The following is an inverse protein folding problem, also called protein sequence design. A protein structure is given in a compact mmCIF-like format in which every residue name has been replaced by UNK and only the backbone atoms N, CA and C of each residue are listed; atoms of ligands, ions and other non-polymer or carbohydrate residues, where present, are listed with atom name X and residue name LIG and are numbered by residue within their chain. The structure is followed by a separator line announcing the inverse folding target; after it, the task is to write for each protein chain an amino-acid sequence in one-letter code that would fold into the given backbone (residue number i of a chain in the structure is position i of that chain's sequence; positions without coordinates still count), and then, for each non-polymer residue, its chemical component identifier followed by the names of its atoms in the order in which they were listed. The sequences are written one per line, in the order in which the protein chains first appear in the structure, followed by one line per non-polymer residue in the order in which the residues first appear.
data_IF_277412882588
#
_entry.id   IF_277412882588
#
_cell.length_a   1.000
_cell.length_b   1.000
_cell.length_c   1.000
_cell.angle_alpha   90.00
_cell.angle_beta   90.00
_cell.angle_gamma   90.00
#
_symmetry.space_group_name_H-M   'P 1'
#
loop_
_entity.id
_entity.type
_entity.pdbx_description
1 polymer ?
#
# COMPACT_ATOMS: atom_id res chain seq x y z
N UNK A 1 -0.78 5.68 -25.59
CA UNK A 1 0.24 5.60 -24.35
C UNK A 1 -0.61 5.90 -22.98
N UNK A 2 -1.44 6.99 -23.25
CA UNK A 2 -2.37 7.25 -21.76
C UNK A 2 -2.96 5.90 -21.19
N UNK A 3 -3.34 5.11 -22.05
CA UNK A 3 -4.16 4.08 -21.72
C UNK A 3 -3.56 2.90 -20.99
N UNK A 4 -2.40 3.01 -21.66
CA UNK A 4 -1.30 1.96 -21.12
C UNK A 4 -0.34 2.51 -19.74
N UNK A 5 -0.37 3.44 -19.63
CA UNK A 5 0.12 3.78 -18.30
C UNK A 5 -1.43 3.65 -16.97
N UNK A 6 -2.38 4.14 -17.18
CA UNK A 6 -3.54 3.55 -16.65
C UNK A 6 -3.59 1.91 -16.34
N UNK A 7 -3.09 1.17 -17.77
CA UNK A 7 -3.07 -0.43 -16.84
C UNK A 7 -2.05 -0.66 -16.14
N UNK A 8 -0.92 -0.22 -16.45
CA UNK A 8 0.50 -0.43 -15.45
C UNK A 8 0.00 0.43 -13.99
N UNK A 9 -0.44 1.77 -13.60
CA UNK A 9 -1.04 1.83 -12.34
C UNK A 9 -1.82 0.79 -11.86
N UNK A 10 -2.70 0.29 -12.54
CA UNK A 10 -3.78 -1.20 -11.96
C UNK A 10 -3.27 -1.82 -11.56
N UNK A 11 -2.26 -2.53 -12.52
CA UNK A 11 -1.68 -3.55 -12.08
C UNK A 11 -0.84 -3.48 -10.80
N UNK A 12 -0.02 -2.15 -10.77
CA UNK A 12 0.52 -2.24 -9.34
C UNK A 12 -0.02 -2.07 -8.03
N UNK A 13 -1.20 -1.06 -8.46
CA UNK A 13 -2.00 -0.99 -7.14
C UNK A 13 -2.30 -2.24 -6.72
N UNK A 14 -2.88 -3.53 -7.70
CA UNK A 14 -3.47 -4.19 -7.63
C UNK A 14 -2.28 -5.25 -6.91
N UNK A 15 -0.86 -5.36 -7.30
CA UNK A 15 -0.05 -5.83 -6.57
C UNK A 15 0.50 -5.83 -5.07
N UNK A 16 0.36 -4.45 -4.93
CA UNK A 16 0.49 -3.58 -3.86
C UNK A 16 -0.36 -3.82 -3.24
N UNK A 17 -2.30 -3.70 -3.58
CA UNK A 17 -2.99 -4.54 -2.42
C UNK A 17 -2.99 -5.48 -1.78
N UNK A 18 -2.64 -6.81 -3.22
CA UNK A 18 -2.02 -7.99 -2.36
C UNK A 18 -1.09 -8.21 -0.89
N UNK A 19 -0.32 -7.47 -1.21
CA UNK A 19 1.22 -7.43 -0.29
C UNK A 19 0.46 -6.80 0.65
N UNK A 20 0.21 -6.16 0.68
CA UNK A 20 -0.89 -4.91 1.95
C UNK A 20 -1.16 -6.26 3.06
N UNK A 21 -2.28 -6.62 1.99
CA UNK A 21 -3.58 -8.11 2.63
C UNK A 21 -2.50 -8.35 3.65
N UNK A 22 -1.55 -9.63 2.84
CA UNK A 22 -0.93 -10.68 3.75
C UNK A 22 0.02 -10.10 4.40
N UNK A 23 0.83 -9.02 4.40
CA UNK A 23 1.94 -8.28 5.09
C UNK A 23 0.66 -7.62 6.78
N UNK A 24 -0.46 -7.49 5.96
CA UNK A 24 -1.51 -7.01 6.88
C UNK A 24 -1.87 -8.31 8.26
N UNK A 25 -2.45 -9.46 7.61
CA UNK A 25 -2.62 -10.52 8.48
C UNK A 25 -1.22 -11.27 9.52
N UNK A 26 -0.35 -11.35 8.64
CA UNK A 26 1.11 -11.78 9.11
C UNK A 26 1.53 -10.81 10.32
N UNK A 27 1.41 -9.43 9.98
CA UNK A 27 1.80 -8.20 11.70
C UNK A 27 0.98 -8.39 12.69
N UNK A 28 -0.50 -7.89 12.36
CA UNK A 28 -1.68 -7.96 13.05
C UNK A 28 -1.57 -8.91 13.91
N UNK A 29 -1.68 -10.22 13.45
CA UNK A 29 -1.30 -11.75 13.94
C UNK A 29 -0.06 -11.81 15.05
N UNK A 30 1.26 -11.11 14.59
CA UNK A 30 2.27 -11.80 15.16
C UNK A 30 2.49 -10.86 16.76
N UNK A 31 1.52 -9.34 16.22
CA UNK A 31 1.53 -8.19 17.07
C UNK A 31 -0.01 -8.64 18.35
N UNK A 32 -0.58 -9.03 17.80
CA UNK A 32 -1.65 -10.03 18.60
C UNK A 32 -1.17 -11.01 19.28
N UNK A 33 0.23 -11.52 19.05
CA UNK A 33 0.33 -12.76 20.29
C UNK A 33 2.26 -12.01 21.05
N UNK A 34 1.97 -10.57 20.82
CA UNK A 34 2.57 -9.53 21.46
C UNK A 34 4.52 -10.38 20.57
N UNK A 35 4.49 -11.12 19.68
CA UNK A 35 5.95 -11.36 19.13
C UNK A 35 6.59 -10.53 18.60
N UNK A 36 6.13 -9.22 18.29
CA UNK A 36 6.74 -8.33 17.65
C UNK A 36 6.51 -6.80 18.27
N UNK A 37 7.08 -5.58 18.11
CA UNK A 37 6.43 -3.90 18.73
C UNK A 37 5.58 -3.26 17.77
N UNK A 38 4.53 -2.77 18.14
CA UNK A 38 4.10 -1.72 17.03
C UNK A 38 4.20 -1.56 16.31
N UNK A 39 5.49 -0.74 16.75
CA UNK A 39 6.53 0.17 15.38
C UNK A 39 6.65 -0.82 14.52
N UNK A 40 7.47 -1.72 14.60
CA UNK A 40 7.57 -2.74 13.41
C UNK A 40 6.63 -3.87 12.79
N UNK A 41 5.42 -3.82 13.77
CA UNK A 41 4.45 -4.03 12.86
C UNK A 41 3.90 -2.85 11.88
N UNK A 42 3.80 -2.05 12.13
CA UNK A 42 3.12 -0.80 11.51
C UNK A 42 3.89 -0.39 10.10
N UNK A 43 5.51 -0.20 10.38
CA UNK A 43 6.39 0.17 9.16
C UNK A 43 6.64 -1.22 8.24
N UNK A 44 6.44 -1.98 8.13
CA UNK A 44 6.52 -3.38 7.09
C UNK A 44 4.87 -3.56 6.61
N UNK A 45 3.98 -2.92 7.35
CA UNK A 45 2.72 -2.87 6.75
C UNK A 45 2.20 -1.71 5.78
N UNK A 46 2.50 -0.53 6.23
CA UNK A 46 1.75 0.38 6.06
C UNK A 46 2.83 1.20 5.15
N UNK A 47 4.48 1.37 5.27
CA UNK A 47 5.21 1.44 4.69
C UNK A 47 5.51 1.53 3.14
N UNK A 48 5.33 0.05 2.64
CA UNK A 48 5.19 -0.11 1.93
C UNK A 48 4.08 0.30 0.53
N UNK A 49 2.73 0.40 1.12
CA UNK A 49 1.78 0.97 0.81
C UNK A 49 1.57 1.67 0.36
N UNK A 50 2.32 2.79 0.97
CA UNK A 50 3.23 4.09 0.56
C UNK A 50 4.26 4.36 -0.43
N UNK A 51 5.20 3.27 -0.37
CA UNK A 51 6.16 3.93 -0.79
C UNK A 51 6.46 3.17 -2.27
N UNK A 52 5.77 2.16 -2.88
CA UNK A 52 5.52 1.14 -3.95
C UNK A 52 4.60 1.92 -4.86
N UNK A 53 3.71 1.93 -4.78
CA UNK A 53 2.81 3.02 -5.56
C UNK A 53 3.50 4.69 -6.08
N UNK A 54 3.79 5.54 -4.88
CA UNK A 54 4.78 6.23 -5.36
C UNK A 54 6.00 6.25 -6.01
N UNK A 55 7.38 5.31 -5.88
CA UNK A 55 7.97 5.01 -6.82
C UNK A 55 7.66 4.37 -8.39
N UNK A 56 6.25 4.08 -8.55
CA UNK A 56 6.19 3.51 -9.80
C UNK A 56 5.44 5.13 -10.45
N UNK A 57 4.89 5.71 -9.64
CA UNK A 57 4.27 6.86 -10.41
C UNK A 57 5.47 7.68 -10.90
N UNK A 58 6.00 7.84 -9.75
CA UNK A 58 7.67 8.53 -10.25
C UNK A 58 7.99 8.02 -11.38
N UNK A 59 8.49 6.35 -11.58
CA UNK A 59 9.00 6.10 -12.94
C UNK A 59 8.11 6.30 -14.18
N UNK A 60 7.01 6.03 -14.05
CA UNK A 60 6.10 6.26 -15.20
C UNK A 60 6.11 7.69 -15.52
N UNK A 61 5.95 8.65 -14.72
CA UNK A 61 6.19 10.28 -14.89
C UNK A 61 7.15 10.46 -15.65
N UNK A 62 8.33 9.88 -15.55
CA UNK A 62 9.86 10.23 -15.62
C UNK A 62 10.00 9.20 -17.39
N UNK A 63 9.55 8.51 -18.02
CA UNK A 63 9.35 7.88 -18.59
C UNK A 63 8.56 8.63 -19.96
N UNK A 64 7.71 8.94 -18.92
CA UNK A 64 6.60 9.80 -20.04
C UNK A 64 7.15 11.13 -20.80
N UNK A 65 8.39 11.90 -19.66
CA UNK A 65 9.04 13.10 -20.14
C UNK A 65 10.00 12.75 -21.29
N UNK A 66 10.59 11.56 -21.24
CA UNK A 66 11.81 10.97 -21.81
C UNK A 66 10.95 10.60 -23.23
N UNK A 67 10.19 10.16 -23.62
CA UNK A 67 9.36 10.31 -24.96
C UNK A 67 8.78 11.44 -25.52
N UNK A 68 7.95 12.13 -24.46
CA UNK A 68 7.40 13.56 -24.88
C UNK A 68 8.48 14.67 -25.44
N UNK A 69 9.09 14.39 -26.54
CA UNK A 69 10.90 15.09 -27.00
C UNK A 69 9.97 16.37 -27.61
N UNK A 70 8.79 16.81 -27.56
CA UNK A 70 8.02 18.08 -28.53
C UNK A 70 6.59 18.74 -27.86
N UNK A 71 5.98 18.52 -26.95
CA UNK A 71 4.47 18.92 -26.06
C UNK A 71 4.77 19.65 -24.54
N UNK A 72 4.78 20.92 -24.56
CA UNK A 72 4.88 21.73 -23.41
C UNK A 72 3.97 20.83 -22.32
N UNK A 73 4.95 19.57 -21.70
CA UNK A 73 4.22 18.30 -20.99
C UNK A 73 5.69 19.35 -19.86
N UNK A 74 4.79 20.64 -18.72
CA UNK A 74 5.91 20.88 -17.72
C UNK A 74 5.82 20.02 -16.63
N UNK A 75 7.22 20.04 -16.27
CA UNK A 75 7.68 18.91 -14.65
C UNK A 75 6.48 19.20 -13.69
N UNK A 76 5.60 20.29 -13.67
CA UNK A 76 4.61 20.64 -12.72
C UNK A 76 3.45 19.72 -12.96
N UNK A 77 3.10 19.58 -14.01
CA UNK A 77 1.88 19.05 -14.81
C UNK A 77 2.21 17.32 -14.50
N UNK A 78 3.54 16.75 -14.47
CA UNK A 78 3.74 15.28 -14.36
C UNK A 78 3.85 15.24 -13.04
N UNK A 79 4.22 15.73 -12.21
CA UNK A 79 4.26 16.08 -10.56
C UNK A 79 2.74 15.97 -9.96
N UNK A 80 2.14 16.77 -10.87
CA UNK A 80 0.55 16.70 -10.20
C UNK A 80 0.19 15.96 -10.79
N UNK A 81 0.17 14.93 -11.70
CA UNK A 81 -0.60 13.29 -12.12
C UNK A 81 0.03 12.36 -11.07
N UNK A 82 1.37 12.71 -10.47
CA UNK A 82 2.01 11.51 -10.27
C UNK A 82 1.37 11.33 -8.70
N UNK A 83 0.84 12.88 -8.19
CA UNK A 83 0.45 12.92 -6.61
C UNK A 83 -0.72 12.74 -6.60
N UNK A 84 -2.08 12.95 -7.85
CA UNK A 84 -3.10 12.46 -7.94
C UNK A 84 -3.53 11.16 -8.20
N UNK A 85 -2.67 10.23 -8.74
CA UNK A 85 -2.63 8.61 -8.65
C UNK A 85 -2.11 8.55 -7.14
N UNK A 86 -1.12 8.80 -6.56
CA UNK A 86 -0.78 8.33 -5.37
C UNK A 86 -1.69 8.74 -4.82
N UNK A 87 -2.85 9.76 -4.42
CA UNK A 87 -3.82 10.22 -3.42
C UNK A 87 -5.20 9.24 -3.65
N UNK A 88 -5.08 8.81 -4.81
CA UNK A 88 -6.23 8.11 -5.70
C UNK A 88 -5.64 6.64 -5.14
N UNK A 89 -4.03 6.07 -4.86
CA UNK A 89 -4.08 4.59 -4.35
C UNK A 89 -4.03 4.56 -3.05
N UNK A 90 -3.78 5.53 -2.32
CA UNK A 90 -3.88 5.76 -0.81
C UNK A 90 -5.20 5.83 -0.13
N UNK A 91 -6.35 6.37 -1.27
CA UNK A 91 -7.52 6.12 -0.68
C UNK A 91 -8.26 5.18 -0.50
N UNK A 92 -7.83 4.29 -1.11
CA UNK A 92 -7.98 2.57 -1.26
C UNK A 92 -7.17 2.11 -0.31
N UNK A 93 -6.02 1.87 -0.46
CA UNK A 93 -5.18 0.59 -0.41
C UNK A 93 -4.50 1.18 1.39
N UNK A 94 -5.11 2.55 1.95
CA UNK A 94 -4.64 2.85 3.38
C UNK A 94 -5.85 2.24 3.79
N UNK A 95 -7.09 2.62 3.65
CA UNK A 95 -8.13 1.75 4.35
C UNK A 95 -8.35 1.02 4.69
N UNK A 96 -8.02 -0.18 3.44
CA UNK A 96 -7.69 -1.80 3.18
C UNK A 96 -6.55 -2.01 3.88
N UNK A 97 -5.96 -2.00 4.10
CA UNK A 97 -4.28 -2.43 4.92
C UNK A 97 -5.32 -2.22 6.26
N UNK A 98 -5.45 -0.79 6.52
CA UNK A 98 -6.21 -0.68 8.22
C UNK A 98 -6.86 -1.88 8.42
N UNK A 99 -7.99 -2.04 7.63
CA UNK A 99 -9.00 -3.12 7.81
C UNK A 99 -8.31 -4.62 8.25
N UNK A 100 -7.68 -4.78 6.79
CA UNK A 100 -7.54 -6.13 7.08
C UNK A 100 -5.98 -6.61 8.46
N UNK A 101 -5.62 -5.21 8.85
CA UNK A 101 -4.65 -5.47 9.98
C UNK A 101 -5.50 -5.59 11.58
N UNK A 102 -6.26 -4.94 11.34
CA UNK A 102 -7.47 -4.66 12.58
C UNK A 102 -8.18 -6.01 13.04
N UNK A 103 -8.84 -6.67 11.73
CA UNK A 103 -9.25 -7.75 11.64
C UNK A 103 -8.46 -8.85 12.13
N UNK A 104 -6.98 -9.03 12.00
CA UNK A 104 -6.30 -10.16 12.00
C UNK A 104 -6.18 -9.88 13.81
N UNK A 105 -5.70 -8.77 14.16
CA UNK A 105 -5.37 -8.03 15.50
C UNK A 105 -6.11 -8.83 16.49
N UNK A 106 -7.57 -8.67 16.04
CA UNK A 106 -8.81 -8.98 16.72
C UNK A 106 -9.01 -10.43 16.59
N UNK A 107 -8.91 -11.05 15.80
CA UNK A 107 -8.98 -12.20 15.93
C UNK A 107 -7.97 -13.30 17.01
N UNK A 108 -6.79 -12.30 16.68
CA UNK A 108 -5.60 -13.09 17.63
C UNK A 108 -5.69 -12.92 18.70
N UNK A 109 -6.44 -11.52 19.46
CA UNK A 109 -6.49 -11.48 20.68
C UNK A 109 -7.84 -12.05 21.28
N UNK A 110 -8.66 -12.32 20.42
CA UNK A 110 -9.79 -13.41 20.78
C UNK A 110 -9.15 -14.83 21.27
N UNK A 111 -8.39 -15.42 20.21
CA UNK A 111 -7.89 -16.97 20.13
C UNK A 111 -7.21 -16.62 21.43
N UNK A 112 -6.22 -15.85 22.21
CA UNK A 112 -5.55 -15.70 23.37
C UNK A 112 -6.90 -15.87 24.27
N UNK A 113 -8.11 -15.08 24.36
CA UNK A 113 -8.71 -15.08 25.44
C UNK A 113 -9.43 -16.52 25.92
N UNK A 114 -10.12 -17.22 24.65
CA UNK A 114 -9.71 -18.57 24.65
C UNK A 114 -8.99 -19.11 24.91
N UNK A 115 -8.17 -19.16 24.59
CA UNK A 115 -6.94 -20.05 25.23
C UNK A 115 -6.92 -20.05 26.59
N UNK A 116 -6.96 -18.68 27.07
CA UNK A 116 -7.18 -18.82 28.94
C UNK A 116 -7.93 -18.76 29.63
N UNK A 117 -9.18 -19.32 29.20
CA UNK A 117 -10.34 -19.45 29.54
C UNK A 117 -10.52 -21.42 29.60
N UNK A 118 -10.05 -21.70 29.00
CA UNK A 118 -10.15 -23.33 28.50
C UNK A 118 -8.47 -24.27 29.51
N UNK A 119 -8.58 -23.52 30.38
CA UNK A 119 -7.47 -23.65 31.39
C UNK A 119 -8.58 -23.55 33.02
#
# INVERSE_FOLDING_TARGET
MGIVFGYVALVVSGFTAIYAVIAGIVMGHRLGKNEVPLKSALSVTFLPVLLVPMVIYLIVAAFHVGEMGQGVVTLSGILGAAFFMERLSMSFLMPLTAAVFSIALIVARLRRQNSQRGL
#
